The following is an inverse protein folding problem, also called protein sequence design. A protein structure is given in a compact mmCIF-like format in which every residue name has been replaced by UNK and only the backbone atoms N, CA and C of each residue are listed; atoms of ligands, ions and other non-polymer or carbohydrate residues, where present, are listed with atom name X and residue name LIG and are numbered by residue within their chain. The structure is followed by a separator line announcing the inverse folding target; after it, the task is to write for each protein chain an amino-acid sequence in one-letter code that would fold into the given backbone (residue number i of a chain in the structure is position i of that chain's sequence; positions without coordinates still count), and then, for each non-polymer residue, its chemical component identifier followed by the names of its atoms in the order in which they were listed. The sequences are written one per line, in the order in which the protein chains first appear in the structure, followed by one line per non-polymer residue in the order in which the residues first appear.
data_IF_742969929408
#
_entry.id   IF_742969929408
#
_cell.length_a   1.000
_cell.length_b   1.000
_cell.length_c   1.000
_cell.angle_alpha   90.00
_cell.angle_beta   90.00
_cell.angle_gamma   90.00
#
_symmetry.space_group_name_H-M   'P 1'
#
loop_
_entity.id
_entity.type
_entity.pdbx_description
1 polymer ?
#
# COMPACT_ATOMS: atom_id res chain seq x y z
N UNK A 1 -2.96 -48.87 -15.86
CA UNK A 1 -3.19 -47.32 -14.86
C UNK A 1 -4.88 -47.01 -15.00
N UNK A 2 -5.26 -47.31 -13.80
CA UNK A 2 -6.75 -47.15 -13.67
C UNK A 2 -7.99 -45.66 -13.39
N UNK A 3 -8.18 -45.28 -14.09
CA UNK A 3 -9.14 -44.27 -14.28
C UNK A 3 -9.48 -43.31 -12.90
N UNK A 4 -9.02 -43.81 -12.08
CA UNK A 4 -8.71 -43.16 -10.63
C UNK A 4 -7.12 -42.07 -10.79
N UNK A 5 -6.19 -42.72 -11.16
CA UNK A 5 -4.92 -42.39 -11.47
C UNK A 5 -4.91 -41.48 -12.34
N UNK A 6 -5.80 -41.46 -13.66
CA UNK A 6 -5.58 -40.35 -14.50
C UNK A 6 -6.37 -39.30 -14.16
N UNK A 7 -7.48 -39.16 -13.21
CA UNK A 7 -8.19 -38.35 -12.90
C UNK A 7 -7.54 -37.34 -11.59
N UNK A 8 -6.80 -37.77 -10.58
CA UNK A 8 -5.81 -37.20 -9.94
C UNK A 8 -4.94 -36.56 -10.15
N UNK A 9 -4.18 -37.17 -11.22
CA UNK A 9 -2.81 -36.53 -11.53
C UNK A 9 -3.63 -34.98 -12.37
N UNK A 10 -4.55 -35.52 -13.22
CA UNK A 10 -5.23 -33.98 -13.90
C UNK A 10 -5.61 -32.81 -12.99
N UNK A 11 -6.05 -33.06 -11.52
CA UNK A 11 -6.65 -32.31 -10.81
C UNK A 11 -5.56 -31.67 -10.06
N UNK A 12 -4.24 -32.38 -9.63
CA UNK A 12 -3.09 -31.69 -9.41
C UNK A 12 -2.21 -31.05 -10.09
N UNK A 13 -2.75 -31.31 -11.46
CA UNK A 13 -2.19 -30.39 -12.63
C UNK A 13 -2.70 -29.30 -12.70
N UNK A 14 -4.24 -29.15 -12.78
CA UNK A 14 -4.74 -27.90 -12.81
C UNK A 14 -4.86 -26.94 -11.69
N UNK A 15 -4.68 -27.63 -10.57
CA UNK A 15 -4.50 -26.74 -9.12
C UNK A 15 -3.00 -26.02 -9.29
N UNK A 16 -2.22 -26.79 -9.63
CA UNK A 16 -0.37 -26.19 -10.02
C UNK A 16 -0.33 -25.52 -10.90
N UNK A 17 -1.09 -25.19 -11.89
CA UNK A 17 -1.13 -24.27 -13.02
C UNK A 17 -2.21 -22.79 -12.45
N UNK A 18 -3.09 -22.83 -11.86
CA UNK A 18 -3.87 -21.90 -11.07
C UNK A 18 -2.53 -21.25 -9.80
N UNK A 19 -2.28 -21.97 -9.14
CA UNK A 19 -1.12 -21.58 -7.80
C UNK A 19 0.16 -20.67 -8.85
N UNK A 20 0.12 -21.11 -9.57
CA UNK A 20 1.73 -20.70 -10.53
C UNK A 20 0.96 -19.02 -11.44
N UNK A 21 -0.46 -19.20 -11.49
CA UNK A 21 -0.74 -17.91 -11.87
C UNK A 21 -1.11 -16.99 -11.21
N UNK A 22 -1.62 -17.15 -9.98
CA UNK A 22 -1.74 -16.25 -8.48
C UNK A 22 -0.58 -15.94 -8.19
N UNK A 23 0.39 -16.94 -7.83
CA UNK A 23 1.40 -16.71 -7.46
C UNK A 23 2.15 -15.33 -8.52
N UNK A 24 2.54 -15.65 -10.21
CA UNK A 24 2.51 -14.72 -10.61
C UNK A 24 1.83 -13.15 -10.72
N UNK A 25 0.51 -13.32 -10.92
CA UNK A 25 0.04 -12.01 -10.44
C UNK A 25 0.22 -11.20 -9.14
N UNK A 26 0.36 -12.01 -8.32
CA UNK A 26 1.43 -10.60 -7.02
C UNK A 26 2.24 -10.54 -6.93
N UNK A 27 3.05 -11.09 -7.21
CA UNK A 27 4.07 -10.91 -8.17
C UNK A 27 4.34 -9.82 -8.89
N UNK A 28 3.83 -9.97 -9.98
CA UNK A 28 3.39 -8.57 -11.08
C UNK A 28 2.91 -7.31 -9.99
N UNK A 29 1.51 -7.39 -9.34
CA UNK A 29 1.20 -6.55 -8.66
C UNK A 29 1.57 -5.98 -7.63
N UNK A 30 2.80 -6.87 -6.86
CA UNK A 30 3.75 -6.27 -6.21
C UNK A 30 4.96 -4.73 -6.80
N UNK A 31 5.30 -5.95 -8.41
CA UNK A 31 6.64 -4.80 -8.59
C UNK A 31 5.92 -3.81 -8.99
N UNK A 32 4.73 -3.53 -9.65
CA UNK A 32 3.36 -2.61 -9.60
C UNK A 32 3.39 -1.04 -9.24
N UNK A 33 3.29 -1.93 -7.89
CA UNK A 33 2.96 -1.27 -6.46
C UNK A 33 4.37 -0.45 -6.42
N UNK A 34 5.58 -0.94 -5.95
CA UNK A 34 6.75 -0.65 -6.15
C UNK A 34 6.61 0.46 -6.91
N UNK A 35 6.52 0.41 -8.30
CA UNK A 35 7.34 1.53 -9.71
C UNK A 35 6.24 2.66 -9.47
N UNK A 36 5.27 2.50 -9.21
CA UNK A 36 4.41 3.65 -8.81
C UNK A 36 4.47 4.43 -7.58
N UNK A 37 4.70 3.37 -6.63
CA UNK A 37 5.66 3.94 -5.39
C UNK A 37 6.62 5.15 -5.14
N UNK A 38 6.85 4.45 -6.09
CA UNK A 38 9.00 5.43 -6.47
C UNK A 38 8.74 6.20 -7.87
N UNK A 39 7.66 6.10 -8.32
CA UNK A 39 7.14 7.44 -9.22
C UNK A 39 6.56 8.45 -8.25
N UNK A 40 5.66 8.33 -7.78
CA UNK A 40 4.96 9.40 -6.77
C UNK A 40 6.12 10.28 -5.86
N UNK A 41 6.92 9.55 -5.62
CA UNK A 41 8.17 9.74 -4.45
C UNK A 41 9.01 10.80 -5.48
N UNK A 42 9.24 10.62 -6.48
CA UNK A 42 10.21 11.57 -7.74
C UNK A 42 9.00 12.86 -7.92
N UNK A 43 7.71 12.68 -8.37
CA UNK A 43 7.20 13.47 -8.75
C UNK A 43 6.81 14.63 -7.57
N UNK A 44 6.68 14.01 -6.37
CA UNK A 44 6.58 14.97 -5.00
C UNK A 44 7.51 15.52 -4.78
N UNK A 45 8.73 15.47 -5.04
CA UNK A 45 10.19 15.81 -4.58
C UNK A 45 10.31 17.42 -5.60
N UNK A 46 9.70 16.65 -6.73
CA UNK A 46 9.78 17.82 -7.93
C UNK A 46 8.56 18.93 -7.79
N UNK A 47 7.80 18.66 -6.50
CA UNK A 47 6.25 19.84 -6.37
C UNK A 47 5.18 19.31 -6.88
N UNK A 48 5.19 18.29 -7.95
CA UNK A 48 3.71 17.96 -8.73
C UNK A 48 3.06 17.26 -7.97
N UNK A 49 2.42 17.76 -7.08
CA UNK A 49 1.33 16.64 -5.87
C UNK A 49 0.03 16.20 -6.24
N UNK A 50 -0.55 17.00 -7.26
CA UNK A 50 -1.83 16.28 -7.96
C UNK A 50 -0.91 14.74 -8.67
N UNK A 51 -0.14 15.27 -9.09
CA UNK A 51 0.59 13.45 -10.39
C UNK A 51 0.85 12.75 -9.46
N UNK A 52 1.94 13.22 -8.24
CA UNK A 52 2.36 12.29 -7.13
C UNK A 52 0.93 11.46 -6.29
N UNK A 53 -0.02 12.46 -6.38
CA UNK A 53 -1.07 11.69 -5.74
C UNK A 53 -1.67 10.73 -6.19
N UNK A 54 -1.95 10.56 -7.49
CA UNK A 54 -2.12 9.46 -8.88
C UNK A 54 -1.43 8.33 -8.78
N UNK A 55 -0.30 8.82 -8.86
CA UNK A 55 0.95 7.76 -8.65
C UNK A 55 0.85 6.81 -7.58
N UNK A 56 0.87 7.81 -6.34
CA UNK A 56 0.77 7.06 -4.78
C UNK A 56 -0.52 6.13 -4.88
N UNK A 57 -1.97 6.69 -5.26
CA UNK A 57 -3.36 6.39 -5.42
C UNK A 57 -2.88 4.76 -6.28
N UNK A 58 -2.47 4.63 -7.48
CA UNK A 58 -2.59 3.68 -7.93
C UNK A 58 -1.35 2.50 -7.29
N UNK A 59 -0.12 3.05 -6.46
CA UNK A 59 0.53 2.08 -5.84
C UNK A 59 -0.43 1.61 -4.89
N UNK A 60 -1.58 2.49 -3.82
CA UNK A 60 -1.98 2.03 -3.31
C UNK A 60 -3.14 1.15 -3.62
N UNK A 61 -3.63 1.14 -4.43
CA UNK A 61 -5.11 0.47 -5.38
C UNK A 61 -3.99 -1.05 -5.35
N UNK A 62 -2.99 -0.68 -6.55
CA UNK A 62 -2.46 -2.06 -6.69
C UNK A 62 -2.19 -3.06 -5.62
N UNK A 63 -1.41 -2.38 -4.36
CA UNK A 63 -1.13 -3.18 -3.36
C UNK A 63 -2.07 -4.17 -1.85
N UNK A 64 -3.45 -3.62 -2.58
CA UNK A 64 -4.81 -3.63 -1.71
C UNK A 64 -5.22 -4.79 -2.36
N UNK A 65 -5.07 -5.39 -3.73
CA UNK A 65 -5.22 -6.51 -4.18
C UNK A 65 -4.44 -7.64 -3.76
N UNK A 66 -3.13 -7.38 -2.89
CA UNK A 66 -2.18 -8.89 -2.58
C UNK A 66 -2.49 -7.93 -0.63
N UNK A 67 -2.54 -7.06 -0.26
CA UNK A 67 -2.33 -6.87 1.57
C UNK A 67 -3.98 -6.25 1.97
N UNK A 68 -3.68 -6.28 3.22
CA UNK A 68 -4.73 -5.43 3.69
C UNK A 68 -4.20 -4.06 3.85
N UNK A 69 -5.15 -2.70 3.89
CA UNK A 69 -5.19 -1.59 3.82
C UNK A 69 -4.27 -1.05 4.87
N UNK A 70 -3.88 -1.36 5.83
CA UNK A 70 -2.73 -1.35 6.85
C UNK A 70 -1.45 -2.62 7.34
N UNK A 71 -1.44 -3.40 5.98
CA UNK A 71 -0.63 -3.89 6.19
C UNK A 71 0.45 -3.43 6.19
N UNK A 72 2.02 -3.38 6.74
CA UNK A 72 3.33 -2.99 6.87
C UNK A 72 4.04 -2.59 5.48
N UNK A 73 3.54 -3.56 4.46
CA UNK A 73 4.12 -2.91 3.15
C UNK A 73 3.34 -1.58 2.69
N UNK A 74 2.23 -1.45 2.52
CA UNK A 74 1.44 -0.03 2.49
C UNK A 74 1.68 0.66 3.24
N UNK A 75 2.33 0.89 4.31
CA UNK A 75 3.14 2.13 5.69
C UNK A 75 3.60 3.30 4.78
N UNK A 76 4.80 3.19 3.82
CA UNK A 76 5.24 4.23 3.11
C UNK A 76 4.09 4.59 2.36
N UNK A 77 3.45 4.12 1.47
CA UNK A 77 2.30 4.27 0.58
C UNK A 77 1.39 5.31 1.24
N UNK A 78 0.83 4.98 2.29
CA UNK A 78 -0.12 5.43 3.29
C UNK A 78 0.34 6.87 3.91
N UNK A 79 1.48 6.77 4.37
CA UNK A 79 2.41 8.40 4.58
C UNK A 79 2.35 9.34 3.29
N UNK A 80 3.29 8.84 2.35
CA UNK A 80 2.97 9.12 0.75
C UNK A 80 1.56 10.03 0.44
N UNK A 81 0.67 9.33 0.45
CA UNK A 81 -1.02 9.57 0.64
C UNK A 81 -1.33 10.64 1.36
N UNK A 82 -0.87 10.71 2.83
CA UNK A 82 -1.23 11.20 3.91
C UNK A 82 -0.82 12.66 3.97
N UNK A 83 0.72 12.79 3.57
CA UNK A 83 1.48 13.79 2.85
C UNK A 83 1.28 14.60 2.27
N UNK A 84 0.66 14.16 0.55
CA UNK A 84 0.64 14.50 -0.30
C UNK A 84 -0.96 15.33 -0.32
N UNK A 85 -1.69 14.60 0.03
CA UNK A 85 -3.46 15.40 0.29
C UNK A 85 -3.11 16.17 1.31
N UNK A 86 -2.41 16.30 2.37
CA UNK A 86 -2.12 17.54 3.11
C UNK A 86 -1.51 18.77 1.93
N UNK A 87 -0.49 18.61 1.29
CA UNK A 87 -0.01 19.59 1.09
C UNK A 87 -1.22 20.08 -0.46
N UNK A 88 -2.18 19.61 -0.71
CA UNK A 88 -3.25 19.91 -1.75
C UNK A 88 -4.56 20.14 -1.24
N UNK A 89 -4.57 20.14 0.62
CA UNK A 89 -6.00 20.82 1.08
C UNK A 89 -6.93 19.66 1.53
N UNK A 90 -6.28 18.93 1.39
CA UNK A 90 -7.69 17.38 1.32
C UNK A 90 -7.20 17.07 2.83
N UNK A 91 -7.50 17.85 3.85
CA UNK A 91 -7.18 17.37 5.20
C UNK A 91 -7.89 15.98 5.91
N UNK A 92 -9.05 15.79 5.34
CA UNK A 92 -9.59 14.92 6.00
C UNK A 92 -9.14 13.19 5.30
N UNK A 93 -8.69 13.46 3.84
CA UNK A 93 -8.29 11.88 3.52
C UNK A 93 -6.96 11.88 4.00
N UNK A 94 -6.15 13.19 4.49
CA UNK A 94 -4.30 13.20 5.27
C UNK A 94 -4.85 12.55 6.05
N UNK A 95 -5.47 13.26 6.94
CA UNK A 95 -5.87 11.68 8.62
C UNK A 95 -6.49 10.21 8.24
N UNK A 96 -7.23 10.08 7.03
CA UNK A 96 -7.72 8.61 7.20
C UNK A 96 -6.28 7.87 6.70
N UNK A 97 -4.80 8.17 5.80
CA UNK A 97 -4.19 7.28 5.25
C UNK A 97 -2.86 7.33 6.47
N UNK A 98 -2.98 8.88 7.15
CA UNK A 98 -2.23 8.71 8.60
C UNK A 98 -2.48 7.66 9.95
N UNK A 99 -3.64 7.23 10.07
CA UNK A 99 -4.55 6.72 10.58
C UNK A 99 -4.17 4.85 10.08
N UNK A 100 -4.15 4.92 9.08
CA UNK A 100 -3.81 3.83 8.46
C UNK A 100 -2.48 3.06 8.53
N UNK A 101 -1.42 4.13 7.83
CA UNK A 101 -0.12 4.13 8.67
C UNK A 101 -0.05 3.71 10.16
N UNK A 102 -0.46 4.56 11.19
CA UNK A 102 -0.45 4.21 12.16
C UNK A 102 -1.11 2.87 12.87
N UNK A 103 -2.33 2.33 12.52
CA UNK A 103 -2.96 0.92 12.46
C UNK A 103 -1.91 0.00 12.24
N UNK A 104 -1.10 -0.13 11.06
CA UNK A 104 0.00 -0.89 10.73
C UNK A 104 1.09 -0.54 11.93
N UNK A 105 1.71 0.49 11.95
CA UNK A 105 2.68 0.35 13.16
C UNK A 105 2.47 -0.94 14.15
N UNK A 106 0.99 -0.46 14.63
CA UNK A 106 0.57 -0.77 16.21
C UNK A 106 0.28 -2.01 16.22
N UNK A 107 -0.10 -2.80 14.70
CA UNK A 107 0.22 -4.37 14.40
C UNK A 107 1.05 -5.00 14.46
N UNK A 108 2.38 -4.51 14.62
CA UNK A 108 3.43 -5.01 14.43
C UNK A 108 3.96 -5.83 16.16
N UNK A 109 4.74 -6.72 16.24
CA UNK A 109 5.55 -7.16 17.27
C UNK A 109 6.31 -6.20 17.68
N UNK A 110 6.82 -5.80 17.25
CA UNK A 110 8.07 -4.81 17.43
C UNK A 110 7.43 -3.53 17.29
N UNK A 111 7.17 -2.77 18.63
CA UNK A 111 6.67 -1.35 18.26
C UNK A 111 7.78 -0.50 17.92
N UNK A 112 7.57 0.40 16.54
CA UNK A 112 8.39 1.07 16.38
C UNK A 112 7.97 2.43 16.64
N UNK A 113 8.15 3.06 17.82
CA UNK A 113 7.93 4.09 18.39
C UNK A 113 8.09 5.21 18.10
N UNK A 114 9.40 5.24 17.57
CA UNK A 114 9.72 6.46 16.72
C UNK A 114 8.41 6.71 15.46
N UNK A 115 8.63 5.58 14.78
CA UNK A 115 7.54 5.80 13.26
C UNK A 115 6.16 6.32 13.79
N UNK A 116 5.79 5.84 15.11
CA UNK A 116 4.70 6.47 15.28
C UNK A 116 4.48 7.69 15.78
N UNK A 117 5.64 8.07 16.18
CA UNK A 117 5.79 9.66 16.74
C UNK A 117 5.49 11.00 15.49
N UNK A 118 6.43 9.93 14.47
CA UNK A 118 6.97 11.08 13.21
C UNK A 118 5.05 10.72 12.28
N UNK A 119 4.55 9.67 12.91
CA UNK A 119 3.19 9.70 12.25
C UNK A 119 1.88 10.99 13.18
N UNK A 120 2.10 10.98 14.64
CA UNK A 120 1.40 11.91 15.34
C UNK A 120 1.94 13.43 14.89
N UNK A 121 3.36 13.67 14.55
CA UNK A 121 3.80 14.59 13.62
C UNK A 121 3.15 15.10 13.01
N UNK A 122 2.51 14.24 11.75
CA UNK A 122 2.18 14.69 10.53
C UNK A 122 1.05 14.90 10.85
N UNK A 123 0.25 14.29 11.47
CA UNK A 123 -1.40 14.65 12.06
C UNK A 123 -1.57 16.01 12.50
N UNK A 124 -0.50 16.19 13.67
CA UNK A 124 -0.38 17.43 14.56
C UNK A 124 -0.26 18.88 13.08
N UNK A 125 0.34 18.19 12.11
CA UNK A 125 0.44 19.42 10.88
C UNK A 125 -0.80 19.88 10.27
N UNK A 126 -1.60 18.25 9.90
CA UNK A 126 -2.71 18.22 9.13
C UNK A 126 -3.70 19.19 10.18
N UNK A 127 -3.69 19.14 10.89
CA UNK A 127 -4.68 19.82 12.02
C UNK A 127 -4.04 21.38 12.36
N UNK A 128 -3.07 21.58 12.31
CA UNK A 128 -2.31 22.83 12.03
C UNK A 128 -2.96 23.43 10.54
N UNK A 129 -2.62 22.74 9.58
CA UNK A 129 -3.11 23.32 8.36
C UNK A 129 -4.45 23.65 7.90
N UNK A 130 -5.61 22.75 9.00
CA UNK A 130 -6.73 22.67 8.39
C UNK A 130 -7.39 24.21 8.95
N UNK A 131 -6.76 24.35 10.27
CA UNK A 131 -7.65 25.65 10.86
C UNK A 131 -6.55 26.66 10.95
N UNK A 132 -5.53 27.06 10.49
CA UNK A 132 -4.91 28.20 9.70
C UNK A 132 -4.64 28.67 8.98
#
# INVERSE_FOLDING_TARGET
MDAFNKILILIICISSTEISASVNNHYEDSLLMQHYYEAGLGLYSEGLYSQALDSFKYAFETGKKIYSENHFNLRNINNGLGITYRNIGQYDKALEHFLLAEQSYRSDSVKNELAIARVYNNIGNVYYNKFN
#
